data_IF_980910140402
#
_entry.id   IF_980910140402
#
_cell.length_a   1.000
_cell.length_b   1.000
_cell.length_c   1.000
_cell.angle_alpha   90.00
_cell.angle_beta   90.00
_cell.angle_gamma   90.00
#
_symmetry.space_group_name_H-M   'P 1'
#
loop_
_entity.id
_entity.type
_entity.pdbx_description
1 polymer ?
#
# COMPACT_ATOMS: atom_id res chain seq x y z
N UNK A 1 81.50 34.64 -31.91
CA UNK A 1 81.27 34.04 -30.29
C UNK A 1 79.66 34.21 -30.36
N UNK A 2 79.30 33.48 -31.17
CA UNK A 2 78.39 32.03 -30.58
C UNK A 2 77.31 32.64 -30.12
N UNK A 3 76.45 32.21 -30.66
CA UNK A 3 74.98 31.36 -30.36
C UNK A 3 74.45 31.42 -29.19
N UNK A 4 73.32 31.47 -29.28
CA UNK A 4 72.22 30.56 -29.85
C UNK A 4 70.91 30.50 -29.44
N UNK A 5 69.83 30.03 -30.28
CA UNK A 5 68.47 30.69 -30.67
C UNK A 5 67.68 29.80 -29.42
N UNK A 6 66.56 29.75 -28.83
CA UNK A 6 65.88 28.52 -28.19
C UNK A 6 64.64 29.27 -27.87
N UNK A 7 63.88 28.99 -28.85
CA UNK A 7 62.59 27.78 -28.41
C UNK A 7 61.65 28.77 -27.53
N UNK A 8 60.54 29.56 -27.59
CA UNK A 8 59.09 29.81 -26.93
C UNK A 8 58.35 28.21 -27.17
N UNK A 9 58.54 27.38 -26.45
CA UNK A 9 57.56 26.36 -25.99
C UNK A 9 56.54 26.35 -24.74
N UNK A 10 55.24 26.25 -25.05
CA UNK A 10 54.52 26.36 -23.50
C UNK A 10 54.04 24.66 -22.70
N UNK A 11 54.29 25.46 -21.29
CA UNK A 11 54.49 23.76 -20.95
C UNK A 11 53.76 23.11 -21.07
N UNK A 12 54.44 21.59 -21.45
CA UNK A 12 53.56 20.33 -21.07
C UNK A 12 52.49 20.24 -20.40
N UNK A 13 51.42 19.75 -20.73
CA UNK A 13 50.09 19.25 -20.37
C UNK A 13 50.68 17.99 -19.20
N UNK A 14 50.59 18.37 -18.21
CA UNK A 14 50.84 17.33 -17.49
C UNK A 14 49.29 16.27 -17.30
N UNK A 15 49.87 15.15 -18.02
CA UNK A 15 48.92 13.71 -18.25
C UNK A 15 48.57 13.38 -17.01
N UNK A 16 47.53 14.20 -16.36
CA UNK A 16 46.72 13.52 -15.06
C UNK A 16 45.62 14.18 -14.46
N UNK A 17 44.87 14.32 -15.83
CA UNK A 17 43.89 14.84 -15.10
C UNK A 17 42.58 13.33 -15.74
N UNK A 18 42.93 12.45 -15.37
CA UNK A 18 41.95 10.80 -15.35
C UNK A 18 41.78 10.61 -14.10
N UNK A 19 40.82 9.99 -14.14
CA UNK A 19 39.88 9.11 -13.65
C UNK A 19 40.16 8.98 -11.83
N UNK A 20 39.31 9.71 -11.13
CA UNK A 20 39.23 9.74 -10.16
C UNK A 20 37.32 10.08 -10.27
N UNK A 21 36.82 9.12 -10.40
CA UNK A 21 35.34 8.68 -10.15
C UNK A 21 35.16 8.95 -8.60
N UNK A 22 34.68 9.82 -7.73
CA UNK A 22 34.19 9.45 -6.66
C UNK A 22 32.89 7.94 -5.99
N UNK A 23 32.83 7.59 -4.88
CA UNK A 23 32.55 6.34 -4.80
C UNK A 23 31.08 6.32 -5.20
N UNK A 24 30.33 7.32 -5.61
CA UNK A 24 29.18 7.99 -5.89
C UNK A 24 28.77 8.12 -7.53
N UNK A 25 29.63 7.89 -8.07
CA UNK A 25 29.50 7.70 -9.82
C UNK A 25 28.89 6.20 -10.59
N UNK A 26 27.68 5.35 -9.85
CA UNK A 26 27.20 4.79 -10.73
C UNK A 26 26.63 4.81 -11.62
N UNK A 27 28.16 4.17 -12.66
CA UNK A 27 27.86 4.38 -14.59
C UNK A 27 26.78 4.24 -14.93
N UNK A 28 25.57 4.98 -15.00
CA UNK A 28 24.13 4.69 -15.31
C UNK A 28 24.29 4.21 -17.15
N UNK A 29 24.82 4.77 -17.74
CA UNK A 29 25.16 4.45 -19.31
C UNK A 29 25.71 2.90 -18.96
N UNK A 30 26.26 2.53 -18.37
CA UNK A 30 27.04 1.00 -17.81
C UNK A 30 24.95 0.30 -17.60
N UNK A 31 24.52 0.96 -16.22
CA UNK A 31 23.45 0.07 -16.26
C UNK A 31 22.11 0.03 -16.76
N UNK A 32 22.31 1.26 -17.97
CA UNK A 32 21.44 1.33 -19.25
C UNK A 32 21.72 0.11 -20.40
N UNK A 33 23.05 -0.21 -20.28
CA UNK A 33 23.46 -1.19 -21.46
C UNK A 33 23.04 -2.42 -20.89
N UNK A 34 23.40 -2.92 -19.93
CA UNK A 34 23.27 -3.94 -19.34
C UNK A 34 21.95 -4.17 -18.77
N UNK A 35 20.85 -3.28 -18.52
CA UNK A 35 19.53 -3.81 -18.74
C UNK A 35 18.97 -3.70 -20.10
N UNK A 36 19.14 -3.24 -20.98
CA UNK A 36 18.58 -3.57 -22.38
C UNK A 36 18.85 -4.68 -22.44
N UNK A 37 20.92 -5.66 -22.49
CA UNK A 37 20.66 -6.42 -23.16
C UNK A 37 20.27 -7.72 -22.11
N UNK A 38 20.19 -8.04 -20.84
CA UNK A 38 19.07 -8.61 -19.71
C UNK A 38 17.60 -8.37 -20.67
N UNK A 39 17.37 -7.45 -20.92
CA UNK A 39 15.90 -7.24 -21.70
C UNK A 39 15.44 -7.57 -22.69
N UNK A 40 16.69 -8.14 -23.91
CA UNK A 40 16.40 -8.63 -24.96
C UNK A 40 16.88 -10.01 -24.76
N UNK A 41 17.40 -10.81 -23.76
CA UNK A 41 18.32 -11.97 -23.64
C UNK A 41 16.56 -12.52 -23.11
N UNK A 42 15.91 -12.03 -22.45
CA UNK A 42 14.44 -12.25 -22.00
C UNK A 42 13.94 -13.11 -23.09
N UNK A 43 13.89 -11.53 -23.64
CA UNK A 43 12.55 -11.68 -25.30
C UNK A 43 13.32 -12.73 -26.32
N UNK A 44 14.49 -13.23 -26.62
CA UNK A 44 14.85 -14.14 -27.29
C UNK A 44 14.23 -15.72 -27.09
N UNK A 45 14.04 -15.79 -25.38
CA UNK A 45 13.36 -17.25 -25.06
C UNK A 45 11.80 -17.41 -24.67
N UNK A 46 10.74 -16.23 -24.60
CA UNK A 46 9.73 -16.69 -24.62
C UNK A 46 9.21 -16.74 -26.58
N UNK A 47 9.88 -16.67 -27.39
CA UNK A 47 9.43 -17.07 -28.55
C UNK A 47 9.86 -18.18 -28.87
N UNK A 48 10.47 -19.31 -27.72
CA UNK A 48 11.59 -20.40 -28.39
C UNK A 48 11.01 -21.92 -26.81
N UNK A 49 9.83 -20.94 -26.01
CA UNK A 49 9.95 -22.67 -24.99
C UNK A 49 8.46 -22.90 -24.32
N UNK A 50 8.37 -23.86 -24.82
CA UNK A 50 7.11 -24.57 -24.24
C UNK A 50 7.48 -24.92 -22.50
N UNK A 51 5.81 -24.92 -21.85
CA UNK A 51 5.94 -24.85 -19.95
C UNK A 51 6.97 -25.83 -19.27
N UNK A 52 7.37 -27.38 -20.74
CA UNK A 52 8.74 -28.21 -19.78
C UNK A 52 9.77 -28.11 -19.78
N UNK A 53 10.11 -26.93 -20.83
CA UNK A 53 11.75 -26.66 -20.92
C UNK A 53 11.61 -25.68 -19.92
N UNK A 54 11.04 -24.54 -19.59
CA UNK A 54 11.44 -23.92 -18.87
C UNK A 54 12.56 -23.81 -17.98
N UNK A 55 12.59 -25.20 -16.73
CA UNK A 55 13.14 -25.60 -15.88
C UNK A 55 14.98 -25.81 -16.19
N UNK A 56 15.05 -26.32 -17.46
CA UNK A 56 16.19 -26.37 -17.75
C UNK A 56 16.80 -25.96 -18.46
N UNK A 57 16.18 -24.34 -18.60
CA UNK A 57 17.01 -23.50 -19.10
C UNK A 57 17.48 -22.80 -18.04
N UNK A 58 17.12 -22.65 -16.87
CA UNK A 58 17.52 -21.78 -15.86
C UNK A 58 19.07 -22.12 -15.75
N UNK A 59 20.01 -23.17 -16.23
CA UNK A 59 20.77 -23.70 -15.66
C UNK A 59 21.69 -23.45 -16.84
N UNK A 60 21.33 -22.59 -18.17
CA UNK A 60 22.60 -22.68 -19.12
C UNK A 60 23.33 -21.38 -19.02
N UNK A 61 24.59 -21.38 -19.17
CA UNK A 61 25.37 -20.09 -19.29
C UNK A 61 24.44 -19.02 -20.57
N UNK A 62 24.10 -17.83 -19.92
CA UNK A 62 23.39 -16.97 -20.55
C UNK A 62 21.64 -16.38 -20.01
N UNK A 63 21.35 -17.77 -19.01
CA UNK A 63 20.26 -17.04 -18.23
C UNK A 63 20.51 -15.80 -17.63
N UNK A 64 19.67 -14.89 -18.10
CA UNK A 64 19.32 -13.61 -17.25
C UNK A 64 18.26 -13.84 -16.38
N UNK A 65 17.69 -14.38 -15.03
CA UNK A 65 16.85 -14.48 -14.46
C UNK A 65 16.06 -13.18 -13.99
N UNK A 66 14.68 -12.88 -13.88
CA UNK A 66 14.19 -12.03 -13.94
C UNK A 66 14.68 -11.17 -12.56
N UNK A 67 15.03 -11.86 -11.48
CA UNK A 67 15.65 -11.34 -10.28
C UNK A 67 17.05 -10.72 -10.30
N UNK A 68 17.70 -10.57 -11.57
CA UNK A 68 18.89 -9.86 -11.65
C UNK A 68 18.52 -7.94 -12.43
N UNK A 69 17.44 -8.31 -12.71
CA UNK A 69 16.72 -7.18 -13.35
C UNK A 69 16.60 -6.34 -12.02
N UNK A 70 15.70 -7.31 -11.36
CA UNK A 70 14.86 -6.91 -10.11
C UNK A 70 16.30 -6.22 -9.08
N UNK A 71 17.01 -6.78 -8.87
CA UNK A 71 18.18 -6.41 -8.07
C UNK A 71 19.25 -5.24 -8.20
N UNK A 72 19.38 -5.26 -9.53
CA UNK A 72 19.82 -4.10 -9.76
C UNK A 72 19.02 -2.98 -9.74
N UNK A 73 17.54 -2.82 -10.20
CA UNK A 73 16.59 -1.98 -10.53
C UNK A 73 16.72 -1.26 -8.68
N UNK A 74 16.19 -2.01 -8.25
CA UNK A 74 15.71 -2.31 -6.43
C UNK A 74 17.29 -1.49 -5.95
N UNK A 75 18.75 -1.83 -5.93
CA UNK A 75 19.65 -1.30 -5.74
C UNK A 75 20.01 0.24 -5.86
N UNK A 76 19.07 0.51 -6.80
CA UNK A 76 19.78 1.75 -7.67
C UNK A 76 18.44 2.66 -6.32
N UNK A 77 19.34 4.26 -6.61
CA UNK A 77 18.54 4.95 -5.83
C UNK A 77 17.64 5.68 -6.88
N UNK A 78 15.97 6.39 -6.45
CA UNK A 78 15.35 7.16 -7.43
C UNK A 78 15.86 8.13 -8.61
N UNK A 79 17.19 8.86 -8.23
CA UNK A 79 17.66 9.80 -9.00
C UNK A 79 18.57 8.70 -10.14
N UNK A 80 18.70 7.91 -9.42
CA UNK A 80 19.79 7.41 -10.98
C UNK A 80 19.02 6.35 -11.27
N UNK A 81 17.79 5.65 -10.96
CA UNK A 81 16.67 5.35 -11.50
C UNK A 81 15.87 6.23 -12.86
N UNK A 82 15.98 7.54 -12.25
CA UNK A 82 15.61 8.56 -13.24
C UNK A 82 16.48 9.18 -14.52
N UNK A 83 18.16 8.69 -13.97
CA UNK A 83 18.67 8.53 -15.10
C UNK A 83 19.46 7.41 -16.15
N UNK A 84 18.81 6.43 -15.40
CA UNK A 84 18.83 5.46 -16.37
C UNK A 84 17.31 5.31 -17.25
N UNK A 85 16.46 6.24 -16.90
CA UNK A 85 15.56 5.70 -17.66
C UNK A 85 15.82 6.97 -18.98
N UNK A 86 16.09 8.18 -18.71
CA UNK A 86 16.86 9.03 -19.32
C UNK A 86 17.66 8.65 -20.26
N UNK A 87 18.89 8.21 -19.73
CA UNK A 87 20.38 7.60 -21.13
C UNK A 87 19.24 6.23 -21.68
N UNK A 88 18.67 5.29 -20.85
CA UNK A 88 18.29 4.07 -22.02
C UNK A 88 17.67 4.82 -23.13
N UNK A 89 16.60 6.11 -23.09
CA UNK A 89 16.08 6.41 -24.14
C UNK A 89 16.62 7.38 -24.93
N UNK A 90 18.06 8.09 -24.74
CA UNK A 90 18.86 8.94 -25.54
C UNK A 90 19.59 7.82 -26.20
N UNK A 91 20.34 6.49 -25.58
CA UNK A 91 21.23 5.43 -26.56
C UNK A 91 20.15 4.63 -27.17
N UNK A 92 19.04 4.22 -26.91
CA UNK A 92 18.21 2.81 -27.51
C UNK A 92 17.06 4.40 -28.51
N UNK A 93 16.87 4.79 -28.20
CA UNK A 93 15.36 5.50 -28.72
C UNK A 93 13.82 5.14 -27.92
N UNK A 94 14.11 3.94 -27.16
CA UNK A 94 12.97 3.32 -26.42
C UNK A 94 12.52 3.56 -25.27
N UNK A 95 11.46 3.43 -24.76
CA UNK A 95 11.09 3.50 -23.90
C UNK A 95 11.12 2.50 -22.64
N UNK A 96 11.63 2.92 -21.92
CA UNK A 96 12.39 1.40 -20.76
C UNK A 96 11.19 1.13 -20.06
N UNK A 97 10.06 1.50 -19.65
CA UNK A 97 9.07 1.11 -18.77
C UNK A 97 7.53 0.39 -19.68
N UNK A 98 8.25 0.56 -21.17
CA UNK A 98 7.18 -0.55 -22.39
C UNK A 98 8.17 -1.64 -22.28
N UNK A 99 9.31 -1.02 -22.33
CA UNK A 99 10.43 -2.95 -22.97
C UNK A 99 10.34 -3.68 -21.43
N UNK A 100 10.08 -3.27 -20.07
CA UNK A 100 9.71 -4.18 -19.16
C UNK A 100 8.37 -4.84 -19.17
N UNK A 101 7.14 -3.67 -19.78
CA UNK A 101 5.66 -4.65 -19.52
C UNK A 101 5.72 -5.65 -20.41
N UNK A 102 6.89 -5.42 -21.96
CA UNK A 102 6.42 -6.07 -22.77
C UNK A 102 7.67 -7.74 -22.23
N UNK A 103 8.41 -7.27 -21.60
CA UNK A 103 9.50 -8.26 -21.29
C UNK A 103 9.49 -9.07 -20.02
N UNK A 104 8.91 -8.41 -19.31
CA UNK A 104 8.84 -8.76 -17.59
C UNK A 104 7.53 -9.07 -17.30
N UNK A 105 6.66 -9.60 -18.22
CA UNK A 105 5.04 -9.31 -17.76
C UNK A 105 4.63 -10.32 -16.60
N UNK A 106 3.38 -9.52 -16.03
CA UNK A 106 3.26 -10.35 -14.47
C UNK A 106 3.07 -8.67 -13.72
N UNK A 107 3.08 -9.85 -12.07
CA UNK A 107 2.85 -9.02 -11.11
C UNK A 107 4.34 -8.76 -10.70
N UNK A 108 5.93 -9.10 -11.38
CA UNK A 108 7.06 -8.46 -11.32
C UNK A 108 7.60 -7.05 -12.07
N UNK A 109 7.07 -7.34 -13.35
CA UNK A 109 6.99 -6.14 -14.13
C UNK A 109 6.11 -5.02 -13.82
N UNK A 110 4.77 -5.55 -12.97
CA UNK A 110 4.51 -4.01 -12.95
C UNK A 110 5.24 -3.45 -11.79
N UNK A 111 5.57 -4.44 -10.98
CA UNK A 111 6.50 -3.98 -9.78
C UNK A 111 7.62 -2.89 -10.40
N UNK A 112 7.99 -3.57 -10.95
CA UNK A 112 9.59 -2.39 -11.42
C UNK A 112 9.00 -1.37 -12.19
N UNK A 113 8.21 -1.58 -13.30
CA UNK A 113 7.01 -0.13 -13.38
C UNK A 113 6.95 1.15 -12.35
N UNK A 114 6.08 0.06 -11.36
CA UNK A 114 5.49 0.75 -10.07
C UNK A 114 6.50 1.60 -9.45
N UNK A 115 7.98 1.03 -9.36
CA UNK A 115 9.38 1.06 -8.68
C UNK A 115 10.17 2.21 -9.51
N UNK A 116 9.69 2.18 -10.95
CA UNK A 116 10.52 3.31 -11.89
C UNK A 116 9.52 4.96 -11.76
N UNK A 117 8.51 4.31 -11.64
CA UNK A 117 7.50 5.64 -12.11
C UNK A 117 7.25 6.83 -10.86
N UNK A 118 7.28 8.11 -11.36
CA UNK A 118 7.76 9.13 -10.32
C UNK A 118 6.36 8.94 -9.31
N UNK A 119 6.22 9.64 -8.27
CA UNK A 119 4.91 9.25 -7.46
C UNK A 119 3.85 9.95 -7.74
N UNK A 120 3.41 10.86 -8.36
CA UNK A 120 2.48 10.93 -8.71
C UNK A 120 1.91 10.57 -10.18
N UNK A 121 2.83 10.36 -10.90
CA UNK A 121 2.52 9.46 -12.09
C UNK A 121 1.77 8.23 -11.96
N UNK A 122 2.55 7.61 -10.88
CA UNK A 122 1.64 5.91 -10.23
C UNK A 122 0.74 6.63 -9.59
N UNK A 123 0.63 7.16 -8.77
CA UNK A 123 -0.74 7.11 -8.52
C UNK A 123 -1.71 7.99 -8.98
N UNK A 124 -1.73 8.59 -9.66
CA UNK A 124 -2.57 8.61 -11.12
C UNK A 124 -2.66 7.35 -11.82
N UNK A 125 -1.85 7.08 -12.29
CA UNK A 125 -2.26 5.42 -12.79
C UNK A 125 -3.02 4.52 -12.00
N UNK A 126 -2.60 4.29 -10.35
CA UNK A 126 -4.04 3.44 -9.96
C UNK A 126 -5.07 4.30 -9.55
N UNK A 127 -5.24 5.62 -9.37
CA UNK A 127 -6.37 6.18 -9.57
C UNK A 127 -7.37 5.43 -10.66
N UNK A 128 -6.69 6.05 -11.83
CA UNK A 128 -7.25 5.62 -12.94
C UNK A 128 -8.00 4.05 -13.01
N UNK A 129 -6.65 3.62 -12.48
CA UNK A 129 -7.02 1.79 -12.52
C UNK A 129 -8.63 1.68 -11.91
N UNK A 130 -8.37 2.55 -10.32
CA UNK A 130 -9.43 2.20 -9.65
C UNK A 130 -10.74 2.90 -9.89
N UNK A 131 -11.12 3.89 -10.62
CA UNK A 131 -12.29 4.19 -11.08
C UNK A 131 -12.46 3.30 -12.69
N UNK A 132 -11.90 2.84 -13.45
CA UNK A 132 -11.94 2.68 -14.74
C UNK A 132 -12.87 0.76 -14.49
N UNK A 133 -12.61 0.74 -13.35
CA UNK A 133 -13.34 -1.24 -13.01
C UNK A 133 -14.65 -0.52 -12.62
N UNK A 134 -15.66 -1.60 -12.83
CA UNK A 134 -16.52 -2.21 -12.34
C UNK A 134 -17.00 -3.17 -11.83
N UNK A 135 -17.29 -3.59 -10.37
CA UNK A 135 -17.73 -1.90 -9.54
C UNK A 135 -16.26 -1.54 -9.11
N UNK A 136 -16.41 -0.19 -9.09
CA UNK A 136 -15.16 0.64 -8.50
C UNK A 136 -14.31 0.23 -7.29
N UNK A 137 -12.94 0.33 -7.57
CA UNK A 137 -12.13 -0.17 -6.38
C UNK A 137 -11.89 0.97 -4.99
N UNK A 138 -13.03 1.32 -4.46
CA UNK A 138 -12.72 1.55 -3.75
C UNK A 138 -11.76 2.00 -2.44
N UNK A 139 -11.25 0.57 -2.10
CA UNK A 139 -10.14 -0.06 -1.20
C UNK A 139 -9.08 1.24 -1.88
N UNK A 140 -8.79 0.97 -3.39
CA UNK A 140 -7.53 1.55 -3.95
C UNK A 140 -7.61 3.11 -3.95
N UNK A 141 -8.56 3.43 -4.08
CA UNK A 141 -9.10 4.99 -3.77
C UNK A 141 -8.43 5.52 -2.48
N UNK A 142 -9.04 4.93 -1.45
CA UNK A 142 -8.97 5.26 0.33
C UNK A 142 -7.19 5.15 0.12
N UNK A 143 -6.68 4.11 -0.65
CA UNK A 143 -5.33 3.63 -0.22
C UNK A 143 -3.90 5.09 -0.71
N UNK A 144 -4.93 5.40 -1.75
CA UNK A 144 -4.13 6.17 -2.61
C UNK A 144 -4.11 7.96 -2.50
N UNK A 145 -5.27 7.90 -1.76
CA UNK A 145 -5.85 9.57 -1.62
C UNK A 145 -5.58 9.65 0.02
N UNK A 146 -6.13 9.01 0.89
CA UNK A 146 -6.10 9.04 2.37
C UNK A 146 -4.95 9.26 3.08
N UNK A 147 -3.73 8.97 2.54
CA UNK A 147 -2.51 9.23 3.23
C UNK A 147 -1.45 10.03 2.40
N UNK A 148 -1.93 11.35 1.52
CA UNK A 148 -1.45 12.17 0.91
C UNK A 148 -1.76 13.14 1.24
N UNK A 149 -0.34 14.48 1.48
CA UNK A 149 -0.38 15.91 2.07
C UNK A 149 -0.72 16.73 0.77
N UNK A 150 -1.37 18.15 0.85
CA UNK A 150 -1.82 19.03 0.03
C UNK A 150 -1.19 19.16 -1.24
N UNK A 151 0.35 19.29 -1.46
CA UNK A 151 1.29 19.22 -2.25
C UNK A 151 1.31 18.03 -3.25
N UNK A 152 1.21 16.88 -2.51
CA UNK A 152 1.29 15.18 -3.39
C UNK A 152 -0.35 15.58 -4.27
N UNK A 153 -1.03 15.40 -3.26
CA UNK A 153 -2.73 15.91 -4.08
C UNK A 153 -2.74 16.79 -5.25
N UNK A 154 -2.22 18.45 -5.07
CA UNK A 154 -2.06 19.05 -6.54
C UNK A 154 -0.94 18.50 -7.75
N UNK A 155 -0.20 17.86 -6.84
CA UNK A 155 1.08 17.14 -8.03
C UNK A 155 0.35 15.76 -9.20
N UNK A 156 -0.31 14.72 -7.81
CA UNK A 156 -1.58 13.98 -8.92
C UNK A 156 -2.62 14.31 -9.95
N UNK A 157 -2.72 15.57 -8.87
CA UNK A 157 -4.06 16.01 -10.29
C UNK A 157 -3.52 16.44 -11.84
N UNK A 158 -2.19 17.12 -11.77
CA UNK A 158 -1.09 17.29 -12.73
C UNK A 158 -1.27 16.49 -13.89
N UNK A 159 -0.58 15.37 -12.65
CA UNK A 159 -0.09 14.15 -13.18
C UNK A 159 -1.30 13.35 -14.31
N UNK A 160 -2.51 13.31 -13.39
CA UNK A 160 -4.02 12.52 -13.97
C UNK A 160 -4.27 13.34 -15.41
N UNK A 161 -3.89 14.64 -15.05
CA UNK A 161 -4.59 15.25 -16.51
C UNK A 161 -3.59 15.09 -17.41
N UNK A 162 -2.60 15.13 -17.66
CA UNK A 162 -1.38 14.67 -18.56
C UNK A 162 -1.45 13.67 -18.54
N UNK A 163 -1.49 12.68 -18.13
CA UNK A 163 -1.73 11.34 -18.56
C UNK A 163 -2.46 11.14 -19.44
N UNK A 164 -4.10 11.10 -19.02
CA UNK A 164 -5.29 11.05 -19.16
C UNK A 164 -6.16 12.05 -20.13
N UNK A 165 -5.82 12.86 -20.03
CA UNK A 165 -6.32 14.37 -20.50
C UNK A 165 -8.10 14.81 -19.87
N UNK A 166 -8.05 14.13 -18.55
CA UNK A 166 -8.96 14.15 -17.81
C UNK A 166 -8.80 14.71 -16.51
N UNK A 167 -10.37 15.36 -15.91
CA UNK A 167 -10.46 16.07 -14.80
C UNK A 167 -10.53 15.03 -13.46
N UNK A 168 -9.36 14.59 -12.36
CA UNK A 168 -9.73 13.62 -11.74
C UNK A 168 -11.10 14.27 -10.07
N UNK A 169 -11.09 15.20 -10.11
CA UNK A 169 -12.01 15.56 -9.46
C UNK A 169 -13.41 14.91 -10.13
N UNK A 170 -13.59 15.27 -11.56
CA UNK A 170 -14.79 15.28 -12.09
C UNK A 170 -15.37 13.99 -12.22
N UNK A 171 -13.92 13.04 -12.21
CA UNK A 171 -13.90 11.34 -12.31
C UNK A 171 -14.28 10.37 -10.95
N UNK A 172 -13.72 11.19 -10.17
CA UNK A 172 -14.45 10.70 -8.96
C UNK A 172 -15.76 11.27 -7.90
N UNK A 173 -16.10 12.46 -8.56
CA UNK A 173 -17.39 12.72 -8.53
C UNK A 173 -18.67 11.90 -8.82
N UNK A 174 -18.14 11.37 -10.25
CA UNK A 174 -19.21 11.06 -11.13
C UNK A 174 -19.06 9.35 -10.77
N UNK A 175 -17.87 8.56 -10.46
CA UNK A 175 -17.81 6.89 -10.08
C UNK A 175 -18.12 6.74 -9.14
N UNK A 176 -17.86 7.48 -7.52
CA UNK A 176 -18.29 7.23 -6.20
C UNK A 176 -19.48 7.85 -5.91
N UNK A 177 -20.21 7.09 -4.47
CA UNK A 177 -21.32 7.74 -4.06
C UNK A 177 -21.46 7.86 -2.64
N UNK A 178 -22.33 8.34 -1.92
CA UNK A 178 -22.25 8.52 -0.73
C UNK A 178 -21.14 9.34 -0.08
N UNK A 179 -21.26 9.16 1.28
CA UNK A 179 -20.19 10.16 1.94
C UNK A 179 -19.10 9.97 1.95
N UNK A 180 -18.50 8.49 1.02
CA UNK A 180 -16.97 8.50 0.85
C UNK A 180 -16.58 9.19 -0.18
N UNK A 181 -17.30 9.12 -1.57
CA UNK A 181 -17.72 10.27 -2.26
C UNK A 181 -17.12 11.47 -1.43
N UNK A 182 -17.87 11.98 -0.47
CA UNK A 182 -17.65 13.48 -0.34
C UNK A 182 -16.36 13.45 0.38
N UNK A 183 -16.12 12.49 1.52
CA UNK A 183 -14.85 12.29 1.80
C UNK A 183 -13.44 12.77 0.90
N UNK A 184 -13.23 11.84 -0.40
CA UNK A 184 -12.81 11.94 -1.39
C UNK A 184 -12.75 13.66 -2.00
N UNK A 185 -13.31 13.98 -1.99
CA UNK A 185 -13.79 15.47 -2.71
C UNK A 185 -13.12 16.24 -1.87
N UNK A 186 -13.17 16.09 -0.26
CA UNK A 186 -13.30 17.02 0.34
C UNK A 186 -10.91 17.08 0.38
N UNK A 187 -10.84 15.81 0.21
CA UNK A 187 -9.20 15.15 0.43
C UNK A 187 -8.32 16.33 -1.14
N UNK A 188 -9.17 16.24 -2.46
CA UNK A 188 -9.53 16.54 -3.80
C UNK A 188 -8.77 18.14 -3.71
N UNK A 189 -9.50 18.63 -2.80
CA UNK A 189 -9.56 20.21 -2.86
C UNK A 189 -8.20 20.90 -2.11
N UNK A 190 -7.01 19.68 -1.33
CA UNK A 190 -6.37 20.18 -1.08
C UNK A 190 -5.83 21.19 -0.24
N UNK A 191 -6.69 21.37 0.64
CA UNK A 191 -6.88 22.33 1.22
C UNK A 191 -7.39 22.44 3.15
N UNK A 192 -6.70 21.05 3.35
CA UNK A 192 -5.60 20.81 4.75
C UNK A 192 -5.70 21.64 5.70
N UNK A 193 -5.66 22.57 6.54
CA UNK A 193 -4.55 22.91 7.72
C UNK A 193 -3.25 22.46 7.69
N UNK A 194 -2.68 23.77 8.03
CA UNK A 194 -1.22 22.71 7.83
C UNK A 194 -0.76 24.04 9.05
N UNK A 195 -1.40 24.81 9.66
CA UNK A 195 -1.27 25.39 10.74
C UNK A 195 -0.57 24.42 12.21
N UNK A 196 0.44 25.03 13.33
CA UNK A 196 0.63 24.43 14.44
C UNK A 196 -0.72 24.02 15.09
N UNK A 197 -0.52 22.42 15.85
CA UNK A 197 -1.13 22.24 16.82
C UNK A 197 -1.42 23.26 18.31
N UNK A 198 -3.09 23.27 18.32
CA UNK A 198 -3.48 24.19 19.46
C UNK A 198 -4.55 23.39 20.70
N UNK A 199 -3.91 23.31 21.85
CA UNK A 199 -4.43 22.64 22.90
C UNK A 199 -5.60 22.02 23.32
N UNK A 200 -6.38 23.56 23.43
CA UNK A 200 -8.02 23.97 23.70
C UNK A 200 -8.35 23.53 22.56
N UNK A 201 -8.56 23.45 21.20
CA UNK A 201 -8.68 22.53 20.19
C UNK A 201 -9.19 21.78 20.10
N UNK A 202 -7.96 21.11 20.67
CA UNK A 202 -7.92 19.47 20.83
C UNK A 202 -8.55 18.77 21.24
N UNK A 203 -8.85 19.11 22.61
CA UNK A 203 -9.93 18.90 24.08
C UNK A 203 -11.07 19.14 23.35
N UNK A 204 -11.73 20.44 22.77
CA UNK A 204 -12.86 20.41 21.69
C UNK A 204 -13.27 19.49 20.52
N UNK A 205 -12.27 19.27 19.91
CA UNK A 205 -12.51 18.11 19.19
C UNK A 205 -12.90 16.48 19.81
N UNK A 206 -11.76 16.22 20.60
CA UNK A 206 -11.58 15.15 21.04
C UNK A 206 -13.12 15.02 22.30
N UNK A 207 -13.47 16.01 22.94
CA UNK A 207 -14.87 15.94 23.53
C UNK A 207 -15.78 15.70 22.48
N UNK A 208 -16.02 16.43 20.89
CA UNK A 208 -17.05 16.38 20.19
C UNK A 208 -17.10 14.81 20.04
N UNK A 209 -15.90 14.32 19.09
CA UNK A 209 -15.95 13.32 18.65
C UNK A 209 -16.39 12.05 19.56
N UNK A 210 -15.96 11.75 21.20
CA UNK A 210 -16.66 10.98 22.17
C UNK A 210 -17.75 11.22 22.44
N UNK A 211 -18.46 12.55 21.93
CA UNK A 211 -20.29 12.44 21.92
C UNK A 211 -20.98 12.38 20.93
N UNK A 212 -20.07 12.28 19.81
CA UNK A 212 -20.98 11.87 18.61
C UNK A 212 -20.61 9.96 18.75
N UNK A 213 -19.68 9.77 19.70
CA UNK A 213 -19.62 8.22 19.09
C UNK A 213 -20.36 7.52 20.15
N UNK A 214 -20.75 8.07 21.69
CA UNK A 214 -21.34 7.62 22.56
C UNK A 214 -23.48 7.66 21.65
N UNK A 215 -23.57 9.04 21.00
CA UNK A 215 -24.55 9.14 20.12
C UNK A 215 -24.90 8.19 19.37
N UNK A 216 -24.26 7.32 18.55
CA UNK A 216 -24.29 6.17 17.77
C UNK A 216 -24.12 5.01 18.10
N UNK A 217 -23.67 5.05 19.61
CA UNK A 217 -23.67 3.24 19.66
C UNK A 217 -25.23 3.47 20.70
N UNK A 218 -25.94 4.47 21.07
CA UNK A 218 -27.23 4.47 22.00
C UNK A 218 -28.45 4.74 21.05
N UNK A 219 -28.14 5.01 19.29
CA UNK A 219 -29.18 5.26 18.51
C UNK A 219 -29.60 6.66 18.82
N UNK A 220 -29.91 7.23 17.90
CA UNK A 220 -30.23 8.56 17.66
C UNK A 220 -31.11 8.94 16.26
N UNK A 221 -31.73 9.82 16.35
CA UNK A 221 -32.60 10.36 15.31
C UNK A 221 -31.64 10.37 14.42
N UNK A 222 -32.42 10.57 12.83
CA UNK A 222 -31.36 10.35 11.45
C UNK A 222 -30.87 11.49 11.28
N UNK A 223 -31.12 12.76 11.76
CA UNK A 223 -30.24 14.09 11.19
C UNK A 223 -29.17 14.25 12.25
N UNK A 224 -28.92 13.79 13.23
CA UNK A 224 -27.98 13.81 14.70
C UNK A 224 -26.89 12.66 14.01
N UNK A 225 -27.56 10.87 13.66
CA UNK A 225 -26.38 10.44 12.92
C UNK A 225 -25.91 10.87 11.75
N UNK A 226 -26.49 11.82 11.11
CA UNK A 226 -25.57 12.44 9.50
C UNK A 226 -25.24 13.50 9.99
N UNK A 227 -25.25 14.34 11.34
CA UNK A 227 -24.68 15.27 11.50
C UNK A 227 -23.29 14.83 12.47
N UNK A 228 -22.95 13.73 12.98
CA UNK A 228 -22.51 12.79 13.38
C UNK A 228 -20.92 12.20 12.84
N UNK A 229 -21.49 11.25 11.22
CA UNK A 229 -21.08 10.95 10.20
C UNK A 229 -20.51 12.53 9.58
N UNK A 230 -20.38 13.20 9.40
CA UNK A 230 -19.90 14.56 8.78
C UNK A 230 -18.77 15.28 9.80
N UNK A 231 -18.96 15.35 11.45
CA UNK A 231 -18.10 15.49 12.11
C UNK A 231 -16.75 14.87 11.87
N UNK A 232 -17.00 13.32 11.84
CA UNK A 232 -15.71 12.63 11.70
C UNK A 232 -14.82 12.58 10.44
N UNK A 233 -15.89 12.93 9.30
CA UNK A 233 -15.21 13.55 8.20
C UNK A 233 -14.66 15.02 7.97
N UNK A 234 -15.16 15.89 8.58
CA UNK A 234 -14.57 17.31 8.74
C UNK A 234 -13.89 17.02 9.52
N UNK A 235 -12.96 17.11 10.65
CA UNK A 235 -11.77 16.40 11.63
C UNK A 235 -11.05 15.74 10.96
N UNK A 236 -11.08 14.88 9.87
CA UNK A 236 -9.67 13.85 10.14
C UNK A 236 -9.98 14.52 8.09
N UNK A 237 -10.70 15.83 7.70
CA UNK A 237 -9.72 16.04 6.15
C UNK A 237 -9.76 17.34 6.53
N UNK A 238 -10.13 18.45 7.64
CA UNK A 238 -9.82 19.86 7.34
C UNK A 238 -8.31 19.89 8.67
N UNK A 239 -8.53 18.93 9.52
CA UNK A 239 -7.22 19.50 11.03
C UNK A 239 -6.08 19.17 10.18
N UNK A 240 -4.83 19.81 10.46
CA UNK A 240 -3.31 19.52 10.80
C UNK A 240 -3.13 18.14 11.23
N UNK A 241 -1.68 17.59 10.43
CA UNK A 241 -1.83 16.65 11.32
C UNK A 241 -1.25 16.32 12.45
N UNK A 242 -0.30 17.79 12.80
CA UNK A 242 -0.27 18.11 14.20
C UNK A 242 -1.36 18.18 15.27
N UNK A 243 -2.08 18.83 14.66
CA UNK A 243 -3.46 18.59 15.25
C UNK A 243 -4.27 17.70 15.93
N UNK A 244 -4.42 16.47 14.07
CA UNK A 244 -4.87 15.54 14.69
C UNK A 244 -4.13 14.38 15.24
N UNK A 245 -2.60 14.45 15.43
CA UNK A 245 -2.01 13.73 16.41
C UNK A 245 -2.15 14.55 17.99
N UNK A 246 -2.25 15.33 18.23
CA UNK A 246 -2.74 15.73 19.36
C UNK A 246 -4.19 15.53 20.08
N UNK A 247 -5.36 15.81 19.31
CA UNK A 247 -6.57 14.95 19.25
C UNK A 247 -6.12 13.42 19.79
N UNK A 248 -5.49 12.96 18.92
CA UNK A 248 -5.68 11.25 19.51
C UNK A 248 -5.04 11.33 20.71
N UNK A 249 -4.00 11.92 21.21
CA UNK A 249 -2.92 11.78 22.37
C UNK A 249 -4.04 12.30 23.57
N UNK A 250 -5.00 13.29 24.17
CA UNK A 250 -5.63 13.66 24.45
C UNK A 250 -6.89 12.71 24.54
N UNK A 251 -7.30 12.19 23.27
CA UNK A 251 -8.52 11.41 23.81
C UNK A 251 -8.32 9.76 24.24
N UNK A 252 -6.99 9.12 23.77
CA UNK A 252 -6.45 8.11 24.57
C UNK A 252 -6.46 8.76 25.94
N UNK A 253 -5.96 9.46 26.61
CA UNK A 253 -5.74 9.63 27.81
C UNK A 253 -6.79 9.92 28.53
N UNK A 254 -7.84 10.83 27.79
CA UNK A 254 -9.11 11.27 28.83
C UNK A 254 -9.93 10.00 28.75
N UNK A 255 -10.20 9.07 27.91
CA UNK A 255 -11.02 8.05 27.48
C UNK A 255 -10.60 7.31 27.76
N UNK A 256 -9.47 6.50 27.99
CA UNK A 256 -8.95 5.44 27.96
C UNK A 256 -9.01 4.19 26.88
N UNK A 257 -9.48 4.77 25.47
CA UNK A 257 -9.58 4.36 24.20
C UNK A 257 -9.40 4.69 22.91
N UNK A 258 -8.82 4.13 22.23
CA UNK A 258 -8.45 4.58 20.76
C UNK A 258 -8.96 5.27 20.31
N UNK A 259 -9.40 6.64 19.66
CA UNK A 259 -10.31 7.14 18.83
C UNK A 259 -10.60 6.09 17.36
N UNK A 260 -9.62 5.14 16.96
CA UNK A 260 -9.97 4.64 15.81
C UNK A 260 -11.15 3.21 16.55
N UNK A 261 -11.58 2.93 17.88
CA UNK A 261 -12.95 2.04 18.49
C UNK A 261 -13.92 3.02 18.22
N UNK A 262 -14.26 4.69 18.48
CA UNK A 262 -15.20 5.56 18.23
C UNK A 262 -15.87 5.67 16.80
N UNK A 263 -14.05 5.88 15.46
CA UNK A 263 -14.89 5.94 13.92
C UNK A 263 -15.37 4.11 13.98
N UNK A 264 -15.14 3.35 14.34
CA UNK A 264 -15.59 1.66 14.15
C UNK A 264 -16.92 1.92 14.90
N UNK A 265 -17.49 2.66 15.67
CA UNK A 265 -18.33 2.42 16.17
C UNK A 265 -19.55 3.74 15.44
N UNK A 266 -18.95 4.95 14.91
CA UNK A 266 -19.84 6.03 14.42
C UNK A 266 -19.94 5.12 12.58
N UNK A 267 -19.03 5.16 12.00
CA UNK A 267 -18.69 4.80 10.78
C UNK A 267 -19.16 3.57 10.09
N UNK A 268 -19.48 2.89 9.07
CA UNK A 268 -19.41 2.33 8.24
C UNK A 268 -18.63 2.07 7.27
N UNK A 269 -18.73 1.10 6.40
CA UNK A 269 -18.04 0.27 5.08
C UNK A 269 -16.51 0.79 4.92
N UNK A 270 -16.37 1.50 3.59
CA UNK A 270 -15.33 2.14 3.03
C UNK A 270 -15.18 3.72 3.70
N UNK A 271 -15.97 4.34 4.22
CA UNK A 271 -15.94 5.84 5.17
C UNK A 271 -15.34 5.30 6.16
N UNK A 272 -15.75 4.58 6.96
CA UNK A 272 -15.32 4.48 8.18
C UNK A 272 -13.56 4.02 8.03
N UNK A 273 -13.37 2.52 7.14
CA UNK A 273 -12.14 2.24 6.85
C UNK A 273 -10.95 3.71 6.08
N UNK A 274 -11.91 4.38 5.67
CA UNK A 274 -10.85 5.80 5.04
C UNK A 274 -10.36 6.65 6.24
N UNK A 275 -11.34 7.01 7.09
CA UNK A 275 -11.37 7.73 7.99
C UNK A 275 -10.35 6.90 9.56
N UNK A 276 -10.18 5.79 9.54
CA UNK A 276 -9.77 4.88 10.33
C UNK A 276 -8.47 5.02 9.94
N UNK A 277 -7.79 5.12 8.51
CA UNK A 277 -6.90 4.67 8.24
C UNK A 277 -5.87 6.19 7.92
N UNK A 278 -6.52 7.09 7.82
CA UNK A 278 -6.41 8.41 7.92
C UNK A 278 -5.65 8.92 9.24
N UNK A 279 -6.34 8.47 10.40
CA UNK A 279 -6.09 8.16 11.89
C UNK A 279 -5.05 7.92 11.84
N UNK A 280 -4.68 6.33 11.22
CA UNK A 280 -3.52 5.78 11.34
C UNK A 280 -2.20 6.89 11.15
N UNK A 281 -2.20 7.11 9.98
CA UNK A 281 -1.62 8.02 9.03
C UNK A 281 -0.80 9.06 9.99
N UNK A 282 -1.82 9.76 10.47
CA UNK A 282 -1.41 11.22 11.17
C UNK A 282 -0.92 10.63 12.50
N UNK A 283 -1.16 9.36 13.03
CA UNK A 283 -0.08 8.78 14.22
C UNK A 283 0.91 8.78 13.49
N UNK A 284 1.33 7.90 12.45
CA UNK A 284 2.80 7.29 11.92
C UNK A 284 2.37 7.05 10.90
N UNK A 285 2.88 7.07 9.66
CA UNK A 285 2.87 6.69 8.19
C UNK A 285 3.11 5.04 8.57
N UNK A 286 4.39 4.76 9.02
CA UNK A 286 4.88 3.60 9.59
C UNK A 286 3.57 2.74 10.04
N UNK A 287 2.80 3.33 10.51
CA UNK A 287 2.02 2.27 11.30
C UNK A 287 0.67 2.60 10.38
N UNK A 288 0.53 3.19 9.73
CA UNK A 288 -0.97 2.58 8.68
C UNK A 288 -0.14 2.09 7.36
N UNK A 289 0.93 2.22 6.84
CA UNK A 289 1.53 0.97 6.09
C UNK A 289 1.64 -0.65 6.28
N UNK A 290 1.96 -0.48 7.71
CA UNK A 290 1.64 -1.59 8.39
C UNK A 290 0.37 -2.38 8.45
N UNK A 291 -0.77 -1.53 8.84
CA UNK A 291 -1.81 -2.13 8.75
C UNK A 291 -2.47 -2.30 7.21
N UNK A 292 -1.96 -1.47 6.32
CA UNK A 292 -2.29 -2.12 4.87
C UNK A 292 -1.30 -3.17 4.34
N UNK A 293 -0.46 -3.47 4.67
CA UNK A 293 0.22 -4.63 4.63
C UNK A 293 0.03 -5.82 5.06
N UNK A 294 -0.96 -5.46 6.46
CA UNK A 294 -1.62 -6.34 6.88
C UNK A 294 -2.72 -6.65 6.25
N UNK A 295 -3.66 -6.25 5.80
CA UNK A 295 -4.91 -6.28 5.29
C UNK A 295 -4.65 -6.97 3.59
N UNK A 296 -3.49 -6.76 2.89
CA UNK A 296 -2.71 -7.16 1.74
C UNK A 296 -2.25 -8.77 1.88
N UNK A 297 -1.90 -9.08 3.34
CA UNK A 297 -1.38 -9.98 3.45
C UNK A 297 -2.89 -11.26 4.04
N UNK A 298 -3.36 -10.67 4.28
CA UNK A 298 -4.54 -11.49 5.24
C UNK A 298 -5.86 -10.59 5.17
N UNK A 299 -6.35 -10.41 3.97
CA UNK A 299 -7.61 -10.06 2.92
C UNK A 299 -8.88 -10.56 3.58
N UNK A 300 -9.67 -10.34 4.32
CA UNK A 300 -11.35 -10.67 5.28
C UNK A 300 -11.45 -11.96 3.82
N UNK A 301 -12.02 -13.16 4.30
CA UNK A 301 -12.96 -13.79 3.67
C UNK A 301 -14.07 -13.17 3.05
N UNK A 302 -14.31 -13.26 2.19
CA UNK A 302 -15.07 -12.58 0.93
C UNK A 302 -16.40 -13.01 1.13
N UNK A 303 -17.13 -12.78 2.20
CA UNK A 303 -18.79 -13.83 2.55
C UNK A 303 -19.38 -14.47 1.30
N UNK A 304 -19.11 -14.17 0.27
CA UNK A 304 -19.85 -14.79 -0.90
C UNK A 304 -18.88 -16.06 -1.15
N UNK A 305 -17.45 -16.10 -1.43
CA UNK A 305 -16.79 -17.44 -1.12
C UNK A 305 -16.64 -18.27 0.62
N UNK A 306 -17.19 -17.29 1.09
CA UNK A 306 -17.64 -18.38 2.55
C UNK A 306 -18.34 -18.89 2.44
N UNK A 307 -20.11 -18.06 2.17
CA UNK A 307 -20.49 -19.15 1.92
C UNK A 307 -21.17 -20.15 0.69
N UNK A 308 -20.56 -19.99 -0.30
CA UNK A 308 -19.82 -20.76 -1.56
C UNK A 308 -18.95 -22.04 -0.81
N UNK A 309 -18.36 -21.52 0.44
CA UNK A 309 -17.41 -22.70 0.66
C UNK A 309 -18.19 -23.45 1.72
N UNK A 310 -19.05 -22.91 2.39
CA UNK A 310 -19.93 -23.39 3.60
C UNK A 310 -21.04 -24.17 3.02
N UNK A 311 -21.51 -24.03 1.20
CA UNK A 311 -22.57 -24.58 1.37
C UNK A 311 -22.09 -26.11 0.57
N UNK A 312 -20.50 -25.95 -0.11
CA UNK A 312 -19.94 -27.30 -0.28
C UNK A 312 -19.21 -28.18 0.74
N UNK A 313 -19.28 -27.47 2.03
CA UNK A 313 -18.84 -27.84 3.37
C UNK A 313 -20.09 -28.68 4.15
N UNK A 314 -20.88 -27.79 4.39
CA UNK A 314 -22.36 -28.01 4.29
C UNK A 314 -23.38 -29.45 3.82
N UNK A 315 -23.01 -29.49 2.38
CA UNK A 315 -23.44 -31.03 2.07
C UNK A 315 -22.43 -32.09 1.88
N UNK A 316 -21.53 -31.59 2.87
CA UNK A 316 -20.60 -33.02 3.13
C UNK A 316 -21.13 -33.61 4.97
N UNK A 317 -21.05 -32.37 5.64
CA UNK A 317 -20.97 -32.53 7.40
C UNK A 317 -22.09 -31.75 7.43
N UNK A 318 -23.42 -32.50 8.03
CA UNK A 318 -24.57 -30.94 8.52
C UNK A 318 -24.27 -30.66 9.88
N UNK A 319 -23.38 -31.26 10.43
CA UNK A 319 -22.82 -30.83 12.41
C UNK A 319 -22.44 -29.55 12.35
N UNK A 320 -21.13 -29.10 11.02
CA UNK A 320 -20.26 -28.22 11.33
C UNK A 320 -21.06 -26.93 10.97
N UNK A 321 -21.81 -26.51 9.95
CA UNK A 321 -22.94 -25.40 9.05
C UNK A 321 -23.14 -24.52 10.94
N UNK A 322 -23.58 -25.04 11.63
CA UNK A 322 -24.55 -24.48 12.98
C UNK A 322 -23.20 -24.13 13.89
N UNK A 323 -22.27 -24.72 13.96
CA UNK A 323 -20.81 -24.17 14.96
C UNK A 323 -20.62 -22.98 13.76
N UNK A 324 -20.40 -23.16 12.55
CA UNK A 324 -19.19 -21.59 11.61
C UNK A 324 -20.84 -20.74 11.78
N UNK A 325 -21.73 -21.07 11.70
CA UNK A 325 -22.28 -20.09 11.20
C UNK A 325 -22.54 -19.02 12.59
N UNK A 326 -22.25 -19.49 14.06
CA UNK A 326 -22.20 -18.57 14.94
C UNK A 326 -20.86 -17.83 15.58
N UNK A 327 -19.54 -18.48 14.58
CA UNK A 327 -18.70 -17.81 14.58
C UNK A 327 -18.33 -16.80 14.12
N UNK A 328 -19.25 -17.00 12.40
CA UNK A 328 -18.77 -15.82 11.26
C UNK A 328 -19.53 -14.74 11.47
N UNK A 329 -20.73 -15.28 11.51
CA UNK A 329 -22.31 -13.95 11.55
C UNK A 329 -21.92 -12.69 12.74
N UNK A 330 -21.94 -13.22 14.06
CA UNK A 330 -21.65 -12.46 15.27
C UNK A 330 -23.41 -11.70 15.18
N UNK A 331 -24.29 -12.53 14.92
CA UNK A 331 -25.65 -12.14 14.80
C UNK A 331 -26.44 -13.19 16.42
N UNK A 332 -27.05 -12.44 17.25
CA UNK A 332 -27.94 -13.14 18.19
C UNK A 332 -29.04 -12.96 17.11
N UNK A 333 -29.29 -14.32 16.21
CA UNK A 333 -30.68 -14.72 16.02
C UNK A 333 -31.48 -14.89 17.33
N UNK A 334 -32.70 -13.68 17.61
CA UNK A 334 -33.83 -13.98 18.84
C UNK A 334 -34.70 -15.07 18.36
N UNK A 335 -34.48 -16.40 18.40
CA UNK A 335 -36.07 -16.83 18.61
C UNK A 335 -36.91 -17.20 19.87
N UNK A 336 -37.88 -16.41 20.01
CA UNK A 336 -38.60 -16.66 21.31
C UNK A 336 -38.68 -18.27 21.90
N UNK A 337 -38.38 -19.25 22.51
CA UNK A 337 -39.62 -19.51 23.62
C UNK A 337 -39.27 -20.18 24.24
N UNK A 338 -39.84 -21.19 25.48
CA UNK A 338 -39.35 -20.43 27.28
C UNK A 338 -38.86 -21.87 27.98
N UNK A 339 -38.60 -21.61 29.13
CA UNK A 339 -38.07 -22.27 30.71
C UNK A 339 -37.31 -23.47 30.05
N UNK A 340 -36.46 -23.09 31.52
CA UNK A 340 -35.62 -23.94 32.62
C UNK A 340 -34.60 -23.67 32.88
N UNK A 341 -34.61 -23.16 34.10
CA UNK A 341 -33.68 -23.37 35.14
C UNK A 341 -32.29 -22.87 35.40
N UNK A 342 -32.44 -21.80 35.91
CA UNK A 342 -31.06 -21.13 37.00
C UNK A 342 -30.09 -22.18 37.28
N UNK A 343 -28.61 -21.83 37.12
CA UNK A 343 -27.34 -21.16 37.98
C UNK A 343 -26.18 -20.67 36.93
N UNK A 344 -25.19 -20.22 37.80
CA UNK A 344 -24.92 -18.91 38.18
C UNK A 344 -24.06 -18.11 37.39
N UNK A 345 -23.96 -16.58 38.06
CA UNK A 345 -22.59 -15.67 37.44
C UNK A 345 -21.30 -16.17 37.43
N UNK A 346 -20.43 -16.32 36.69
CA UNK A 346 -19.08 -16.51 36.71
C UNK A 346 -18.34 -15.66 35.16
N UNK A 347 -18.12 -14.64 35.97
CA UNK A 347 -17.23 -13.44 35.18
C UNK A 347 -15.88 -14.34 34.63
N UNK A 348 -15.69 -14.56 33.05
CA UNK A 348 -15.14 -15.14 32.32
C UNK A 348 -14.90 -13.76 31.84
N UNK A 349 -13.69 -13.46 31.64
CA UNK A 349 -12.82 -12.49 30.71
C UNK A 349 -13.13 -13.05 29.53
N UNK A 350 -13.65 -12.42 28.33
CA UNK A 350 -13.77 -13.16 26.94
C UNK A 350 -12.05 -12.77 26.64
N UNK A 351 -11.25 -13.17 26.38
CA UNK A 351 -10.06 -13.33 25.90
C UNK A 351 -10.46 -13.61 24.42
N UNK A 352 -10.14 -12.35 23.72
CA UNK A 352 -10.40 -12.82 21.99
C UNK A 352 -9.33 -13.97 21.93
N UNK A 353 -9.53 -14.87 21.25
CA UNK A 353 -8.57 -15.79 21.08
C UNK A 353 -8.30 -15.42 19.53
N UNK A 354 -6.49 -15.25 19.38
CA UNK A 354 -6.00 -14.75 18.40
C UNK A 354 -5.38 -16.68 18.55
N UNK A 355 -5.24 -16.91 17.54
CA UNK A 355 -4.68 -18.14 16.56
C UNK A 355 -5.39 -19.13 17.50
N UNK A 356 -6.37 -19.93 17.05
CA UNK A 356 -6.90 -21.44 16.92
C UNK A 356 -5.73 -21.77 15.85
N UNK A 357 -4.63 -22.88 16.03
CA UNK A 357 -3.89 -23.69 15.16
C UNK A 357 -4.87 -24.59 14.30
N UNK A 358 -5.57 -24.25 12.88
CA UNK A 358 -6.11 -24.97 12.31
C UNK A 358 -5.42 -26.69 11.91
N UNK A 359 -5.88 -27.49 12.50
CA UNK A 359 -6.29 -28.98 11.85
C UNK A 359 -5.51 -29.16 10.37
N UNK A 360 -4.71 -30.02 10.13
CA UNK A 360 -3.88 -30.29 8.93
C UNK A 360 -5.13 -30.85 8.39
N UNK A 361 -6.03 -30.32 7.69
CA UNK A 361 -6.75 -30.60 6.53
C UNK A 361 -6.70 -29.15 5.35
N UNK A 362 -6.42 -29.99 4.25
CA UNK A 362 -6.39 -29.73 3.09
C UNK A 362 -6.79 -27.67 2.77
N UNK A 363 -7.08 -27.01 3.27
CA UNK A 363 -7.96 -25.76 3.34
C UNK A 363 -6.34 -24.18 2.98
N UNK A 364 -5.70 -24.31 1.93
CA UNK A 364 -5.10 -23.37 1.58
C UNK A 364 -5.57 -21.93 1.97
N UNK A 365 -4.74 -20.77 2.70
CA UNK A 365 -5.33 -19.74 3.42
C UNK A 365 -5.71 -19.17 2.10
N UNK A 366 -6.57 -17.87 2.22
CA UNK A 366 -6.83 -17.26 0.40
C UNK A 366 -5.44 -16.77 0.26
N UNK A 367 -5.33 -15.93 -1.21
CA UNK A 367 -4.30 -15.76 -1.66
C UNK A 367 -4.25 -14.24 -1.36
N UNK A 368 -3.21 -13.94 -1.08
CA UNK A 368 -2.43 -12.15 -0.97
C UNK A 368 -3.03 -11.67 -1.79
N UNK A 369 -3.14 -10.43 -1.69
CA UNK A 369 -3.47 -9.37 -2.70
C UNK A 369 -1.94 -9.02 -3.83
N UNK A 370 -1.47 -9.68 -4.55
CA UNK A 370 0.05 -9.18 -4.63
C UNK A 370 -0.15 -7.91 -5.62
N UNK A 371 -1.24 -7.16 -5.89
CA UNK A 371 -1.27 -6.39 -6.75
C UNK A 371 -0.85 -5.21 -5.38
N UNK A 372 -1.83 -5.07 -4.27
CA UNK A 372 -1.57 -3.93 -3.31
C UNK A 372 -0.09 -4.16 -2.44
N UNK A 373 0.33 -5.65 -2.17
CA UNK A 373 1.43 -5.69 -1.62
C UNK A 373 2.63 -4.68 -2.36
N UNK A 374 2.87 -5.39 -3.89
CA UNK A 374 3.48 -5.00 -4.78
C UNK A 374 3.20 -2.95 -4.59
N UNK A 375 2.50 -2.80 -4.48
CA UNK A 375 1.61 -0.70 -4.38
C UNK A 375 2.75 -0.26 -3.63
N UNK A 376 2.46 -1.19 -2.33
CA UNK A 376 2.98 -0.79 -1.08
C UNK A 376 4.43 -0.67 -1.02
N UNK A 377 5.04 -1.80 -0.94
CA UNK A 377 6.42 -2.21 -0.99
C UNK A 377 7.29 -1.26 -2.24
N UNK A 378 6.48 -1.12 -3.46
CA UNK A 378 7.63 -0.23 -4.19
C UNK A 378 7.49 0.80 -3.83
N UNK A 379 6.47 1.50 -3.51
CA UNK A 379 6.22 3.18 -3.02
C UNK A 379 7.10 2.95 -2.05
N UNK A 380 7.47 2.44 -1.02
CA UNK A 380 8.43 2.63 0.63
C UNK A 380 9.32 2.17 0.75
N UNK A 381 10.07 1.21 -0.25
CA UNK A 381 11.51 0.52 -0.39
C UNK A 381 12.67 1.68 0.31
N UNK A 382 12.03 2.34 -0.93
CA UNK A 382 13.61 3.07 -0.65
C UNK A 382 13.42 4.59 0.52
N UNK A 383 12.27 4.32 1.58
CA UNK A 383 11.93 5.66 2.01
C UNK A 383 12.03 5.08 3.87
N UNK A 384 11.22 3.96 4.24
CA UNK A 384 10.92 3.64 5.78
C UNK A 384 10.47 2.55 5.83
N UNK A 385 10.80 1.54 5.05
CA UNK A 385 10.11 -0.30 4.95
C UNK A 385 10.77 -0.84 6.16
N UNK A 386 12.00 -0.73 6.98
CA UNK A 386 12.31 -1.07 7.88
C UNK A 386 11.29 -0.30 9.23
N UNK A 387 10.87 0.69 9.54
CA UNK A 387 9.84 0.90 10.36
C UNK A 387 8.62 0.70 10.55
N UNK A 388 8.21 0.27 8.96
CA UNK A 388 6.93 -0.26 8.54
C UNK A 388 7.21 -1.69 9.12
N UNK A 389 8.07 -2.28 8.89
CA UNK A 389 8.34 -3.32 9.58
C UNK A 389 8.33 -4.05 11.14
N UNK A 390 8.89 -2.74 11.45
CA UNK A 390 8.60 -2.64 13.23
C UNK A 390 7.44 -2.59 13.10
N UNK A 391 6.83 -1.43 12.84
CA UNK A 391 5.43 -1.71 13.52
C UNK A 391 4.21 -2.22 13.39
N UNK A 392 4.94 -2.99 12.15
CA UNK A 392 4.10 -4.44 11.63
C UNK A 392 4.34 -5.75 12.61
N UNK A 393 5.38 -6.10 13.05
CA UNK A 393 5.57 -6.65 14.34
C UNK A 393 5.08 -6.46 15.37
N UNK A 394 5.08 -4.72 15.97
CA UNK A 394 3.66 -4.57 16.63
C UNK A 394 2.86 -4.84 16.92
N UNK A 395 2.17 -4.46 15.97
CA UNK A 395 0.85 -4.51 15.68
C UNK A 395 0.25 -6.08 15.67
N UNK A 396 1.29 -6.50 15.08
CA UNK A 396 0.61 -8.01 14.72
C UNK A 396 1.30 -9.00 15.32
N UNK A 397 2.06 -9.08 16.07
CA UNK A 397 2.80 -10.32 16.66
C UNK A 397 3.67 -11.18 15.53
N UNK A 398 3.98 -11.06 14.20
CA UNK A 398 4.59 -11.62 13.46
C UNK A 398 5.57 -10.72 12.65
N UNK A 399 6.98 -11.05 12.68
CA UNK A 399 7.96 -10.54 11.73
C UNK A 399 7.15 -10.21 10.84
N UNK A 400 7.65 -9.33 9.81
CA UNK A 400 6.82 -9.05 8.28
C UNK A 400 7.51 -9.78 7.06
N UNK A 401 9.14 -10.22 7.45
CA UNK A 401 9.60 -11.05 6.54
C UNK A 401 8.73 -12.42 6.69
N UNK A 402 9.00 -12.98 7.72
CA UNK A 402 7.80 -14.46 8.29
C UNK A 402 6.59 -14.17 7.41
N UNK A 403 5.55 -13.12 7.52
CA UNK A 403 4.63 -13.38 6.90
C UNK A 403 4.70 -13.14 5.56
N UNK A 404 5.85 -12.39 4.58
CA UNK A 404 6.13 -12.66 3.17
C UNK A 404 6.32 -14.47 3.05
N UNK A 405 6.77 -14.51 3.53
CA UNK A 405 7.55 -15.81 3.62
C UNK A 405 6.64 -17.19 3.16
N UNK A 406 6.13 -17.02 4.11
CA UNK A 406 4.74 -18.03 4.52
C UNK A 406 3.19 -17.48 3.30
N UNK A 407 3.12 -16.15 3.43
CA UNK A 407 2.10 -15.95 2.46
C UNK A 407 2.26 -15.83 0.59
N UNK A 408 3.65 -15.80 0.32
CA UNK A 408 3.74 -15.28 -0.79
C UNK A 408 5.32 -16.45 -1.68
N UNK A 409 5.32 -16.85 -2.80
CA UNK A 409 5.98 -17.64 -3.48
C UNK A 409 6.30 -17.42 -4.47
N UNK A 410 7.34 -18.29 -5.03
CA UNK A 410 8.16 -17.61 -6.69
C UNK A 410 9.28 -16.60 -6.27
N UNK A 411 8.72 -15.85 -7.79
CA UNK A 411 9.67 -14.72 -8.35
C UNK A 411 9.09 -13.64 -7.24
N UNK A 412 7.48 -13.67 -7.11
CA UNK A 412 7.11 -12.20 -6.00
C UNK A 412 7.34 -12.48 -5.00
N UNK A 413 8.00 -13.17 -4.53
CA UNK A 413 8.71 -13.17 -2.85
C UNK A 413 9.57 -12.84 -2.90
N UNK A 414 10.60 -13.21 -3.73
CA UNK A 414 11.96 -12.57 -4.44
C UNK A 414 11.91 -11.43 -4.72
N UNK A 415 11.17 -10.72 -5.17
CA UNK A 415 10.97 -9.45 -5.13
C UNK A 415 10.33 -8.39 -4.32
N UNK A 416 9.89 -9.17 -3.08
CA UNK A 416 9.16 -8.45 -1.88
C UNK A 416 10.59 -8.63 -0.78
N UNK A 417 11.48 -9.44 -1.01
CA UNK A 417 11.96 -10.00 -0.15
C UNK A 417 13.68 -8.86 -0.47
N UNK A 418 13.69 -8.83 -2.01
CA UNK A 418 14.83 -7.72 -2.35
C UNK A 418 14.18 -6.12 -1.78
N UNK A 419 13.64 -5.88 -2.43
CA UNK A 419 13.01 -4.40 -1.74
C UNK A 419 12.78 -4.31 -0.67
N UNK A 420 12.64 -5.46 0.40
CA UNK A 420 12.86 -5.03 1.86
C UNK A 420 13.78 -5.77 2.81
N UNK A 421 15.32 -6.06 1.54
CA UNK A 421 16.45 -6.18 2.40
C UNK A 421 16.41 -6.98 2.82
N UNK A 422 15.68 -8.33 2.62
CA UNK A 422 15.16 -9.33 3.76
C UNK A 422 16.33 -10.60 2.89
#
# INVERSE_FOLDING_TARGET
MSSSEDGNLPPRASSQDCLFSTPDEVDTEFDAILLHDMLVASVARSCRLTKRHAHAAAERPGFVPKTSVMKMLVARTPSQREAIIATYRTLYGRYLLQDIRANLGGIVGQGLITLLQPPAFRDAGWIRKAVTRVPTNENLLREVLCARNNKEIRDIHVAYKEMFARDLYRDIKTVCSGKFRDLLLKILRARRSEAPAEEVRAEEIARDLRLASINAYNGCDTEDEESNRDLFVDVFTKESVSQLRLVMEIYQKDFSEPVQDAIARTLTGHLMKAVKFTSLWAQSEAKYFAHLLHDALFPPLDERKSVRTLHSISSRTHSVSNIFHRAVCGLQLSLHAPSVQTVPEETTEVTVPGNLPLSPGSHKPPSCNKTFLIRIIMSRCDLDIDHVADEFELAFAVPLKTAFTERTEGDFRDLLSTACGF
#
